data_IF_290871696424
#
_entry.id   IF_290871696424
#
_cell.length_a   1.000
_cell.length_b   1.000
_cell.length_c   1.000
_cell.angle_alpha   90.00
_cell.angle_beta   90.00
_cell.angle_gamma   90.00
#
_symmetry.space_group_name_H-M   'P 1'
#
loop_
_entity.id
_entity.type
_entity.pdbx_description
1 polymer ?
#
# COMPACT_ATOMS: atom_id res chain seq x y z
N UNK A 1 0.21 21.12 3.67
CA UNK A 1 0.35 19.59 3.52
C UNK A 1 -0.81 18.90 3.87
N UNK A 2 -1.67 19.23 5.63
CA UNK A 2 -2.65 18.36 5.77
C UNK A 2 -3.70 19.19 4.35
N UNK A 3 -3.54 20.30 4.43
CA UNK A 3 -4.48 21.12 3.71
C UNK A 3 -4.89 21.23 2.09
N UNK A 4 -3.57 20.80 1.24
CA UNK A 4 -3.75 19.90 0.18
C UNK A 4 -4.26 18.33 -0.05
N UNK A 5 -4.48 17.65 1.58
CA UNK A 5 -5.15 16.45 1.46
C UNK A 5 -6.29 16.89 1.57
N UNK A 6 -6.83 17.88 2.48
CA UNK A 6 -8.39 18.26 2.49
C UNK A 6 -8.43 18.98 1.18
N UNK A 7 -7.41 19.77 0.29
CA UNK A 7 -8.12 20.11 -0.87
C UNK A 7 -8.63 18.95 -2.50
N UNK A 8 -7.68 18.52 -2.09
CA UNK A 8 -8.01 17.23 -3.09
C UNK A 8 -9.00 16.09 -2.79
N UNK A 9 -9.58 16.79 -1.30
CA UNK A 9 -11.07 16.45 -1.42
C UNK A 9 -12.50 17.10 -1.27
N UNK A 10 -11.89 18.61 -1.49
CA UNK A 10 -12.61 19.67 -1.79
C UNK A 10 -12.34 19.96 -3.33
N UNK A 11 -11.87 19.84 -3.36
CA UNK A 11 -11.86 19.92 -5.34
C UNK A 11 -12.50 18.48 -6.22
N UNK A 12 -12.06 17.79 -6.04
CA UNK A 12 -13.28 16.53 -6.00
C UNK A 12 -13.66 15.91 -5.44
N UNK A 13 -14.93 16.35 -5.32
CA UNK A 13 -15.60 16.09 -4.06
C UNK A 13 -16.05 14.18 -3.63
N UNK A 14 -14.92 13.99 -2.59
CA UNK A 14 -15.39 12.49 -2.35
C UNK A 14 -16.56 11.75 -1.91
N UNK A 15 -17.76 11.80 -2.76
CA UNK A 15 -19.13 11.37 -2.78
C UNK A 15 -18.70 9.87 -1.49
N UNK A 16 -19.95 10.12 -0.88
CA UNK A 16 -19.87 9.39 0.86
C UNK A 16 -19.89 8.09 -0.18
N UNK A 17 -18.78 7.18 0.45
CA UNK A 17 -18.87 6.26 0.39
C UNK A 17 -17.09 4.89 -0.29
N UNK A 18 -16.47 6.11 -0.45
CA UNK A 18 -15.00 5.58 -1.24
C UNK A 18 -13.84 6.90 -1.53
N UNK A 19 -12.77 6.38 -0.77
CA UNK A 19 -11.55 5.90 -1.36
C UNK A 19 -10.40 6.34 -1.05
N UNK A 20 -10.33 6.77 0.19
CA UNK A 20 -8.88 6.93 1.52
C UNK A 20 -9.01 5.72 2.46
N UNK A 21 -7.97 4.90 2.28
CA UNK A 21 -7.67 3.70 2.85
C UNK A 21 -6.74 3.77 4.10
N UNK A 22 -6.78 4.04 4.71
CA UNK A 22 -5.69 3.69 5.94
C UNK A 22 -4.89 2.34 6.08
N UNK A 23 -3.79 2.50 5.87
CA UNK A 23 -2.88 0.77 6.08
C UNK A 23 -1.76 1.00 6.77
N UNK A 24 -1.48 -0.26 7.28
CA UNK A 24 -0.07 -0.47 8.19
C UNK A 24 0.15 -1.64 7.69
N UNK A 25 1.50 -1.67 7.19
CA UNK A 25 2.34 -3.29 7.01
C UNK A 25 3.69 -3.02 8.45
N UNK A 26 3.02 -4.85 8.55
CA UNK A 26 4.00 -4.33 10.21
C UNK A 26 4.45 -6.14 9.61
N UNK A 27 6.07 -5.91 10.51
CA UNK A 27 7.06 -6.98 10.21
C UNK A 27 7.29 -7.11 11.95
N UNK A 28 6.69 -8.47 12.28
CA UNK A 28 6.77 -9.02 14.05
C UNK A 28 7.80 -9.93 13.96
N UNK A 29 8.80 -10.02 15.04
CA UNK A 29 9.46 -11.18 15.48
C UNK A 29 8.66 -12.56 15.64
N UNK A 30 9.21 -13.81 14.88
CA UNK A 30 8.56 -15.01 15.22
C UNK A 30 8.69 -15.74 16.76
N UNK A 31 10.04 -15.39 16.88
CA UNK A 31 10.03 -15.85 18.42
C UNK A 31 9.83 -14.66 19.71
N UNK A 32 9.20 -13.68 19.26
CA UNK A 32 8.41 -13.23 20.49
C UNK A 32 7.97 -12.19 19.39
N UNK A 33 6.51 -12.21 19.68
CA UNK A 33 4.98 -11.81 18.82
C UNK A 33 4.95 -10.28 19.47
N UNK A 34 5.54 -9.94 20.61
CA UNK A 34 5.17 -8.42 20.94
C UNK A 34 6.60 -7.90 20.36
N UNK A 35 7.65 -8.09 19.66
CA UNK A 35 8.69 -7.25 19.00
C UNK A 35 8.30 -6.73 17.20
N UNK A 36 7.89 -5.70 17.21
CA UNK A 36 7.51 -5.09 15.87
C UNK A 36 9.30 -4.54 15.53
N UNK A 37 9.82 -5.80 14.78
CA UNK A 37 11.18 -5.55 14.03
C UNK A 37 10.97 -3.97 12.88
N UNK A 38 9.94 -3.85 12.10
CA UNK A 38 9.72 -3.00 11.15
C UNK A 38 8.29 -2.49 10.59
N UNK A 39 7.94 -1.50 10.63
CA UNK A 39 6.54 -1.23 9.84
C UNK A 39 6.10 -0.15 8.64
N UNK A 40 5.73 -0.37 7.89
CA UNK A 40 5.38 0.85 7.09
C UNK A 40 3.65 1.55 7.24
N UNK A 41 3.24 2.76 7.01
CA UNK A 41 2.07 3.43 7.03
C UNK A 41 1.90 4.38 6.13
N UNK A 42 0.41 3.96 5.41
CA UNK A 42 0.41 4.42 4.11
C UNK A 42 -1.11 4.49 4.01
N UNK A 43 -1.33 4.60 2.71
CA UNK A 43 -3.02 5.33 2.40
C UNK A 43 -3.00 4.74 0.87
N UNK A 44 -4.44 4.12 0.74
CA UNK A 44 -4.03 3.82 -0.30
C UNK A 44 -5.67 4.62 -1.46
N UNK A 45 -5.43 5.07 -2.47
CA UNK A 45 -6.34 6.15 -3.27
C UNK A 45 -6.71 5.24 -4.56
N UNK A 46 -7.26 4.84 -5.03
CA UNK A 46 -7.52 4.04 -6.27
C UNK A 46 -6.59 2.40 -5.89
N UNK A 47 -6.00 2.36 -6.86
CA UNK A 47 -4.93 1.36 -7.37
C UNK A 47 -3.28 2.00 -7.00
N UNK A 48 -3.25 3.01 -6.01
CA UNK A 48 -2.04 3.73 -6.02
C UNK A 48 -2.15 3.71 -4.41
N UNK A 49 -0.95 2.99 -3.60
CA UNK A 49 -0.01 2.83 -2.53
C UNK A 49 0.58 4.38 -2.22
N UNK A 50 0.00 5.47 -1.42
CA UNK A 50 1.34 6.36 -1.05
C UNK A 50 1.50 5.82 0.28
N UNK A 51 3.17 5.68 0.80
CA UNK A 51 3.46 5.43 1.65
C UNK A 51 4.22 7.11 2.46
N UNK A 52 3.80 7.26 3.48
CA UNK A 52 4.27 8.62 4.25
C UNK A 52 5.50 7.95 5.13
N UNK A 53 5.39 7.36 5.99
CA UNK A 53 6.84 6.60 6.74
C UNK A 53 7.38 5.15 6.76
N UNK A 54 8.22 4.84 7.30
CA UNK A 54 8.87 3.55 7.74
C UNK A 54 9.68 3.79 8.57
N UNK A 55 9.11 2.72 9.38
CA UNK A 55 10.72 2.17 10.70
C UNK A 55 10.72 0.97 10.79
N UNK A 56 12.24 0.90 11.31
CA UNK A 56 12.72 0.03 11.44
C UNK A 56 13.74 -0.10 12.52
N UNK A 57 12.94 -0.74 14.14
CA UNK A 57 13.43 -1.22 14.75
C UNK A 57 14.15 -1.39 15.31
N UNK A 58 14.90 -2.91 14.72
CA UNK A 58 15.80 -3.41 14.50
C UNK A 58 16.94 -3.30 13.90
N UNK A 59 17.64 -2.73 14.28
CA UNK A 59 19.52 -2.81 13.61
C UNK A 59 20.05 -4.00 13.35
N UNK A 60 19.96 -5.15 13.07
CA UNK A 60 20.76 -6.45 12.63
C UNK A 60 21.04 -6.67 11.32
N UNK A 61 21.90 -7.61 11.06
CA UNK A 61 21.87 -8.28 10.26
C UNK A 61 21.36 -8.86 8.88
N UNK A 62 19.74 -8.98 9.08
CA UNK A 62 18.91 -9.23 8.29
C UNK A 62 17.70 -7.96 7.59
N UNK A 63 18.28 -6.86 8.10
CA UNK A 63 17.72 -5.97 7.07
C UNK A 63 16.14 -5.53 7.43
N UNK A 64 15.64 -6.00 8.34
CA UNK A 64 14.22 -6.08 8.22
C UNK A 64 13.42 -4.75 7.26
N UNK A 65 13.48 -3.78 7.43
CA UNK A 65 13.39 -2.78 6.72
C UNK A 65 13.27 -3.46 4.91
N UNK A 66 14.01 -3.81 4.57
CA UNK A 66 14.47 -4.31 3.34
C UNK A 66 13.49 -5.41 2.90
N UNK A 67 13.67 -6.51 4.21
CA UNK A 67 12.44 -7.81 3.90
C UNK A 67 10.91 -7.12 3.71
N UNK A 68 10.37 -6.10 4.79
CA UNK A 68 8.84 -5.34 4.63
C UNK A 68 8.75 -4.74 3.49
N UNK A 69 9.53 -4.12 2.69
CA UNK A 69 9.44 -3.53 1.19
C UNK A 69 9.70 -4.12 0.44
N UNK A 70 10.40 -5.56 0.10
CA UNK A 70 10.05 -6.28 -1.05
C UNK A 70 8.61 -7.17 -0.58
N UNK A 71 8.26 -7.10 0.66
CA UNK A 71 6.93 -7.83 0.91
C UNK A 71 6.00 -6.89 0.23
N UNK A 72 5.97 -6.05 1.16
CA UNK A 72 4.88 -4.79 0.35
C UNK A 72 5.23 -5.16 -0.78
N UNK A 73 5.71 -4.77 -1.86
CA UNK A 73 6.02 -4.75 -3.12
C UNK A 73 5.50 -5.79 -3.95
N UNK A 74 5.74 -6.86 -3.65
CA UNK A 74 5.13 -8.40 -4.09
C UNK A 74 3.55 -8.17 -3.84
N UNK A 75 3.40 -8.01 -2.96
CA UNK A 75 2.12 -8.08 -2.46
C UNK A 75 1.50 -7.16 -3.31
N UNK A 76 1.94 -6.00 -3.77
CA UNK A 76 1.38 -4.80 -4.65
C UNK A 76 1.23 -5.08 -5.88
N UNK A 77 1.62 -5.63 -6.70
CA UNK A 77 2.28 -6.15 -7.61
C UNK A 77 1.02 -7.78 -7.40
N UNK A 78 1.25 -8.05 -7.14
CA UNK A 78 0.08 -9.56 -7.29
C UNK A 78 -1.29 -9.35 -7.04
N UNK A 79 -1.63 -7.55 -6.24
CA UNK A 79 -2.85 -7.46 -6.28
C UNK A 79 -3.34 -6.48 -7.11
N UNK A 80 -1.98 -6.32 -8.33
CA UNK A 80 -2.41 -5.63 -9.76
C UNK A 80 -2.51 -3.61 -9.43
N UNK A 81 -1.78 -3.46 -8.22
CA UNK A 81 -1.96 -2.24 -8.08
C UNK A 81 -0.89 -1.51 -8.90
N UNK A 82 -1.04 0.05 -9.64
CA UNK A 82 -0.30 0.47 -11.05
C UNK A 82 0.57 1.52 -10.01
N UNK A 83 0.71 1.52 -8.85
CA UNK A 83 2.14 2.92 -8.39
C UNK A 83 2.32 2.66 -6.70
N UNK A 84 3.27 2.71 -6.15
CA UNK A 84 3.35 2.06 -4.62
C UNK A 84 4.38 3.72 -4.65
N UNK A 85 4.08 4.91 -4.38
CA UNK A 85 3.92 6.05 -4.24
C UNK A 85 5.17 6.59 -2.52
N UNK A 86 6.16 6.95 -2.87
CA UNK A 86 7.03 7.11 -1.62
C UNK A 86 7.69 8.84 -1.62
N UNK A 87 6.59 9.12 -1.82
CA UNK A 87 6.45 10.85 -1.86
C UNK A 87 7.77 11.54 -2.80
N UNK A 88 8.99 12.25 -1.85
CA UNK A 88 10.09 13.23 -2.04
C UNK A 88 11.46 12.34 -2.24
N UNK A 89 12.69 12.10 -3.12
CA UNK A 89 13.47 11.69 -3.07
C UNK A 89 13.97 12.40 -2.09
N UNK A 90 15.23 11.59 -1.03
CA UNK A 90 16.00 11.97 -0.58
C UNK A 90 17.26 11.63 -0.30
N UNK A 91 18.55 12.41 -0.39
CA UNK A 91 19.83 12.01 -0.97
C UNK A 91 20.41 10.57 -0.23
N UNK A 92 19.89 9.87 0.92
CA UNK A 92 20.42 8.56 1.46
C UNK A 92 19.51 7.66 0.31
N UNK A 93 18.41 7.97 -0.28
CA UNK A 93 17.28 6.80 -0.79
C UNK A 93 17.85 6.94 -2.20
N UNK A 94 18.75 7.69 -2.65
CA UNK A 94 19.31 8.00 -4.12
C UNK A 94 20.08 6.54 -5.02
N UNK A 95 20.82 6.44 -3.69
CA UNK A 95 22.05 4.72 -4.04
C UNK A 95 21.37 3.95 -3.73
N UNK A 96 19.98 3.50 -3.17
CA UNK A 96 19.51 2.86 -3.12
C UNK A 96 17.94 2.25 -3.90
N UNK A 97 17.91 3.19 -4.39
CA UNK A 97 16.24 3.54 -5.23
C UNK A 97 16.86 3.42 -6.49
N UNK A 98 17.54 4.01 -7.21
CA UNK A 98 18.01 4.42 -8.42
C UNK A 98 18.79 3.34 -9.22
N UNK A 99 19.86 2.84 -8.17
CA UNK A 99 20.69 1.68 -8.90
C UNK A 99 20.75 0.49 -8.55
N UNK A 100 19.45 -0.20 -9.44
CA UNK A 100 19.22 -2.12 -9.32
C UNK A 100 18.81 -2.20 -8.38
N UNK A 101 18.38 -1.88 -6.95
CA UNK A 101 18.34 -2.81 -5.96
C UNK A 101 16.75 -2.47 -5.47
N UNK A 102 15.79 -1.52 -6.33
CA UNK A 102 14.16 -1.43 -5.95
C UNK A 102 13.92 -0.90 -7.20
N UNK A 103 14.58 -0.65 -8.43
CA UNK A 103 13.85 -0.23 -9.75
C UNK A 103 13.12 0.72 -9.51
N UNK A 104 13.37 1.67 -8.48
CA UNK A 104 12.47 3.22 -8.40
C UNK A 104 12.95 3.95 -9.23
N UNK A 105 11.79 4.87 -9.54
CA UNK A 105 11.83 5.65 -11.07
C UNK A 105 11.36 6.71 -10.31
N UNK A 106 11.89 8.12 -10.63
CA UNK A 106 11.16 9.64 -10.48
C UNK A 106 9.74 9.69 -11.62
N UNK A 107 8.84 9.95 -11.00
CA UNK A 107 7.04 10.67 -11.97
C UNK A 107 7.48 11.88 -11.79
N UNK A 108 7.34 12.28 -12.90
CA UNK A 108 6.74 13.63 -13.03
C UNK A 108 5.39 13.69 -12.80
N UNK A 109 5.35 15.33 -12.11
CA UNK A 109 3.52 15.33 -11.84
C UNK A 109 2.98 15.12 -13.23
N UNK A 110 2.85 15.58 -14.01
CA UNK A 110 1.66 14.81 -14.78
C UNK A 110 1.76 13.43 -15.03
N UNK A 111 2.57 12.75 -15.15
CA UNK A 111 2.47 11.30 -14.96
C UNK A 111 1.67 10.43 -13.95
N UNK A 112 1.99 11.41 -12.49
CA UNK A 112 1.78 10.92 -11.40
C UNK A 112 0.06 11.34 -11.18
N UNK A 113 -0.38 12.33 -11.96
CA UNK A 113 -1.91 12.50 -12.21
C UNK A 113 -2.40 11.52 -13.01
N UNK A 114 -1.72 11.41 -14.53
CA UNK A 114 -2.48 10.07 -14.95
C UNK A 114 -3.10 9.11 -14.90
N UNK A 115 -2.15 8.38 -13.58
CA UNK A 115 -2.14 7.35 -13.07
C UNK A 115 -3.47 7.21 -12.23
N UNK A 116 -3.58 8.16 -10.95
CA UNK A 116 -4.12 9.12 -10.39
C UNK A 116 -5.77 8.71 -10.83
N UNK A 117 -5.80 9.99 -11.89
CA UNK A 117 -6.74 10.34 -12.53
C UNK A 117 -7.19 8.68 -13.84
N UNK A 118 -6.60 7.81 -13.38
CA UNK A 118 -7.35 6.50 -14.24
C UNK A 118 -7.59 5.69 -13.37
N UNK A 119 -7.28 5.55 -12.22
CA UNK A 119 -7.47 4.67 -11.45
C UNK A 119 -8.83 5.12 -10.56
N UNK A 120 -8.83 6.63 -10.71
CA UNK A 120 -10.13 6.79 -10.12
C UNK A 120 -11.59 7.31 -10.76
N UNK A 121 -11.35 7.15 -12.36
CA UNK A 121 -12.44 7.31 -13.53
C UNK A 121 -13.34 6.15 -13.64
N UNK A 122 -12.67 4.42 -13.18
CA UNK A 122 -13.39 3.48 -13.09
C UNK A 122 -14.61 3.27 -11.89
N UNK A 123 -14.62 4.18 -11.18
CA UNK A 123 -15.73 3.95 -9.83
C UNK A 123 -16.82 4.37 -10.62
N UNK A 124 -17.52 3.53 -11.31
CA UNK A 124 -18.89 3.15 -11.86
C UNK A 124 -19.69 3.36 -10.57
N UNK A 125 -21.13 3.93 -11.01
CA UNK A 125 -22.38 3.93 -9.90
C UNK A 125 -22.77 2.77 -9.18
N UNK A 126 -22.21 1.49 -9.85
CA UNK A 126 -23.05 0.19 -9.32
C UNK A 126 -22.05 -0.66 -9.24
N UNK A 127 -20.59 -0.73 -9.49
CA UNK A 127 -19.36 -1.29 -9.03
C UNK A 127 -18.43 -0.47 -8.37
N UNK A 128 -18.02 -0.73 -7.27
CA UNK A 128 -17.14 -0.42 -6.03
C UNK A 128 -15.53 -0.94 -6.17
N UNK A 129 -14.97 -0.99 -7.87
CA UNK A 129 -13.81 -1.73 -7.87
C UNK A 129 -12.98 -0.96 -8.31
N UNK A 130 -12.02 -0.97 -7.92
CA UNK A 130 -10.91 -0.36 -8.33
C UNK A 130 -10.21 -0.73 -9.92
N UNK A 131 -10.20 0.21 -10.51
CA UNK A 131 -9.11 -1.04 -11.79
C UNK A 131 -8.16 -0.32 -12.40
N UNK A 132 -6.84 -0.59 -12.54
CA UNK A 132 -5.61 -0.38 -13.01
C UNK A 132 -5.32 0.25 -14.32
N UNK A 133 -4.19 0.93 -14.66
CA UNK A 133 -4.22 1.15 -15.75
C UNK A 133 -4.11 0.48 -17.29
N UNK A 134 -3.98 -0.95 -16.50
CA UNK A 134 -4.19 -2.33 -17.68
C UNK A 134 -5.55 -2.40 -17.99
N UNK A 135 -6.89 -2.19 -17.11
CA UNK A 135 -8.08 -2.46 -16.86
C UNK A 135 -8.48 -3.58 -16.57
N UNK A 136 -7.73 -4.01 -15.25
CA UNK A 136 -7.70 -4.92 -14.63
C UNK A 136 -8.31 -4.64 -13.39
N UNK A 137 -9.14 -5.39 -12.50
CA UNK A 137 -10.00 -5.02 -11.08
C UNK A 137 -8.41 -5.04 -9.77
N UNK A 138 -8.26 -4.18 -9.93
CA UNK A 138 -7.52 -4.19 -8.09
C UNK A 138 -7.89 -4.95 -6.81
N UNK A 139 -7.28 -6.19 -6.37
CA UNK A 139 -7.45 -7.04 -5.36
C UNK A 139 -7.53 -6.24 -3.93
N UNK A 140 -8.32 -6.54 -3.22
CA UNK A 140 -8.22 -6.21 -2.11
C UNK A 140 -7.02 -6.97 -1.02
N UNK A 141 -6.07 -6.00 -0.80
CA UNK A 141 -4.75 -6.49 -0.13
C UNK A 141 -5.12 -7.37 1.34
N UNK A 142 -6.07 -7.04 2.09
CA UNK A 142 -6.65 -7.37 3.28
C UNK A 142 -7.06 -8.65 2.53
N UNK A 143 -7.70 -8.95 2.29
CA UNK A 143 -8.60 -10.09 1.54
C UNK A 143 -7.27 -11.00 1.23
N UNK A 144 -6.84 -10.57 0.04
CA UNK A 144 -5.41 -11.76 -0.69
C UNK A 144 -4.77 -12.35 0.05
N UNK A 145 -4.56 -11.47 1.64
CA UNK A 145 -3.46 -11.71 2.33
C UNK A 145 -4.74 -12.97 3.27
N UNK A 146 -5.85 -12.40 3.57
CA UNK A 146 -6.76 -13.57 4.43
C UNK A 146 -7.26 -15.01 3.69
N UNK A 147 -6.53 -15.35 2.11
CA UNK A 147 -7.12 -15.96 1.68
C UNK A 147 -5.69 -16.88 1.45
N UNK A 148 -4.56 -16.36 1.83
CA UNK A 148 -3.88 -17.18 1.88
C UNK A 148 -2.43 -17.35 0.62
N UNK A 149 -2.99 -16.43 -0.20
CA UNK A 149 -2.42 -15.75 -1.36
C UNK A 149 -1.06 -14.88 -1.30
N UNK A 150 -0.50 -14.45 -0.15
CA UNK A 150 0.46 -13.96 -0.03
C UNK A 150 1.59 -14.55 0.41
N UNK A 151 2.69 -14.40 -0.28
CA UNK A 151 4.05 -14.99 0.09
C UNK A 151 4.68 -14.99 1.40
N UNK A 152 4.08 -14.25 2.07
CA UNK A 152 4.39 -14.01 3.57
C UNK A 152 3.33 -13.92 3.99
N UNK A 153 3.27 -15.30 4.97
CA UNK A 153 1.61 -15.22 5.78
C UNK A 153 1.50 -14.39 6.86
N UNK A 154 0.22 -13.78 7.15
CA UNK A 154 0.50 -13.03 8.63
C UNK A 154 0.81 -13.85 9.49
N UNK A 155 0.68 -13.76 10.73
CA UNK A 155 0.85 -14.86 12.68
C UNK A 155 -0.60 -14.96 12.50
N UNK A 156 -0.70 -16.10 13.06
CA UNK A 156 -1.98 -17.09 13.20
C UNK A 156 -2.55 -16.24 14.09
N UNK A 157 -2.42 -15.46 14.95
CA UNK A 157 -3.30 -14.56 16.06
C UNK A 157 -4.15 -13.50 14.80
N UNK A 158 -3.61 -12.97 13.93
CA UNK A 158 -4.16 -12.16 12.81
C UNK A 158 -4.87 -12.77 11.76
N UNK A 159 -4.38 -13.86 11.22
CA UNK A 159 -5.57 -14.75 10.29
C UNK A 159 -6.99 -14.57 10.98
N UNK A 160 -7.38 -14.79 12.45
CA UNK A 160 -8.18 -15.06 13.49
C UNK A 160 -9.00 -13.56 12.88
N UNK A 161 -8.66 -12.63 13.18
CA UNK A 161 -8.95 -11.28 13.43
C UNK A 161 -9.21 -10.61 11.75
N UNK A 162 -8.61 -11.07 10.86
CA UNK A 162 -8.77 -10.78 9.25
C UNK A 162 -10.11 -11.44 8.95
N UNK A 163 -10.50 -12.89 9.03
CA UNK A 163 -11.47 -13.77 9.13
C UNK A 163 -12.75 -13.40 9.70
N UNK A 164 -12.81 -12.66 10.66
CA UNK A 164 -14.08 -12.62 11.89
C UNK A 164 -14.44 -10.84 10.88
N UNK A 165 -13.94 -10.15 10.30
CA UNK A 165 -14.32 -8.71 9.89
C UNK A 165 -15.19 -9.22 8.07
N UNK A 166 -15.75 -10.52 7.48
CA UNK A 166 -15.72 -10.67 7.20
C UNK A 166 -17.37 -10.82 7.21
N UNK A 167 -17.79 -11.39 8.72
CA UNK A 167 -18.86 -11.48 9.12
C UNK A 167 -19.97 -10.32 9.44
N UNK A 168 -19.43 -9.30 9.48
CA UNK A 168 -20.25 -8.13 9.79
C UNK A 168 -21.67 -7.49 8.66
N UNK A 169 -21.16 -8.18 7.58
CA UNK A 169 -21.81 -7.43 6.33
C UNK A 169 -22.90 -8.51 5.65
N UNK A 170 -23.79 -9.01 6.66
CA UNK A 170 -25.06 -9.63 6.55
C UNK A 170 -26.59 -8.66 6.89
#
# INVERSE_FOLDING_TARGET
MIDILADMTEHYPCRQGETLQLVVFELWEKSNPSELAAASFGYLVGSILHDYTFITNKKDKRSAGNLLTKTIGHLLQECGYDLWYWGFKLDYMAAEYENAKYNGKELSQGEFWDVLKHSLSHHTNDKKEVINCQGVPVKDVTKFIADGSALVQPLPQWLESLKSKDKTTD
#
